data_IF_506863023431
#
_entry.id   IF_506863023431
#
_cell.length_a   1.000
_cell.length_b   1.000
_cell.length_c   1.000
_cell.angle_alpha   90.00
_cell.angle_beta   90.00
_cell.angle_gamma   90.00
#
_symmetry.space_group_name_H-M   'P 1'
#
loop_
_entity.id
_entity.type
_entity.pdbx_description
1 polymer ?
#
# COMPACT_ATOMS: atom_id res chain seq x y z
N UNK A 1 8.65 -9.64 2.08
CA UNK A 1 9.58 -9.43 3.97
C UNK A 1 8.82 -8.83 4.85
N UNK A 2 8.19 -9.61 5.67
CA UNK A 2 7.44 -9.06 6.80
C UNK A 2 7.97 -7.72 7.52
N UNK A 3 7.55 -6.40 7.16
CA UNK A 3 8.08 -5.47 7.47
C UNK A 3 6.90 -4.84 8.50
N UNK A 4 7.59 -4.76 10.09
CA UNK A 4 7.23 -4.99 11.22
C UNK A 4 6.30 -3.23 11.14
N UNK A 5 5.15 -3.72 11.43
CA UNK A 5 4.16 -1.82 11.26
C UNK A 5 4.33 -1.21 12.99
N UNK A 6 4.46 -2.08 14.17
CA UNK A 6 4.03 -1.49 15.00
C UNK A 6 5.55 -0.22 15.23
N UNK A 7 6.50 0.03 15.06
CA UNK A 7 6.95 0.73 15.16
C UNK A 7 7.03 2.20 14.24
N UNK A 8 6.41 2.16 13.57
CA UNK A 8 5.26 3.26 12.72
C UNK A 8 4.24 3.51 13.32
N UNK A 9 3.47 2.68 13.90
CA UNK A 9 1.78 2.58 14.26
C UNK A 9 1.87 2.63 15.76
N UNK A 10 0.77 3.60 15.81
CA UNK A 10 0.54 4.37 17.71
C UNK A 10 -0.31 3.04 18.19
N UNK A 11 0.19 2.38 19.47
CA UNK A 11 -0.40 1.59 20.45
C UNK A 11 -0.65 2.38 21.51
N UNK A 12 -1.86 1.78 22.40
CA UNK A 12 -2.79 2.13 23.25
C UNK A 12 -3.46 1.06 23.86
N UNK A 13 -2.19 0.52 25.07
CA UNK A 13 -2.72 -0.26 25.94
C UNK A 13 -1.22 -1.54 25.35
N UNK A 14 -1.02 -2.57 26.17
CA UNK A 14 0.26 -3.40 25.95
C UNK A 14 -0.28 -4.79 25.53
N UNK A 15 -1.60 -4.71 24.34
CA UNK A 15 -1.48 -6.28 24.10
C UNK A 15 -1.00 -6.47 22.30
N UNK A 16 -0.87 -5.08 21.74
CA UNK A 16 -0.21 -5.32 20.31
C UNK A 16 0.81 -6.13 20.33
N UNK A 17 0.90 -6.88 19.21
CA UNK A 17 1.97 -8.08 18.98
C UNK A 17 2.67 -8.07 17.40
N UNK A 18 3.88 -7.86 17.04
CA UNK A 18 3.84 -8.29 16.08
C UNK A 18 5.00 -9.48 15.76
N UNK A 19 4.32 -11.11 15.60
CA UNK A 19 4.92 -12.39 15.23
C UNK A 19 4.69 -13.44 14.98
N UNK A 20 5.00 -14.35 15.06
CA UNK A 20 5.08 -15.99 14.47
C UNK A 20 3.35 -16.10 14.90
N UNK A 21 2.55 -16.49 14.18
CA UNK A 21 1.06 -16.77 14.74
C UNK A 21 1.19 -18.46 15.34
N UNK A 22 0.73 -18.81 16.77
CA UNK A 22 1.00 -20.26 17.23
C UNK A 22 -0.34 -20.59 17.68
N UNK A 23 -1.48 -20.22 17.20
CA UNK A 23 -2.69 -20.28 17.46
C UNK A 23 -3.31 -20.72 19.01
N UNK A 24 -3.03 -20.56 19.96
CA UNK A 24 -3.37 -20.63 21.48
C UNK A 24 -4.79 -20.37 21.56
N UNK A 25 -5.34 -19.30 21.02
CA UNK A 25 -6.36 -18.96 21.64
C UNK A 25 -7.70 -19.11 20.36
N UNK A 26 -7.91 -20.63 19.40
CA UNK A 26 -8.88 -20.36 18.07
C UNK A 26 -7.84 -19.58 16.91
N UNK A 27 -6.97 -18.89 17.18
CA UNK A 27 -6.02 -17.92 16.26
C UNK A 27 -5.13 -18.94 15.30
N UNK A 28 -5.22 -18.36 14.16
CA UNK A 28 -4.36 -19.27 12.76
C UNK A 28 -3.05 -19.93 13.16
N UNK A 29 -2.51 -20.39 12.51
CA UNK A 29 -1.80 -21.65 12.71
C UNK A 29 0.36 -20.70 12.15
N UNK A 30 -0.83 -20.10 10.93
CA UNK A 30 0.38 -19.39 10.02
C UNK A 30 -0.17 -18.28 9.76
N UNK A 31 0.71 -17.13 9.21
CA UNK A 31 0.12 -15.77 8.68
C UNK A 31 -0.54 -16.15 7.19
N UNK A 32 -1.27 -14.75 6.75
CA UNK A 32 -1.48 -15.32 5.43
C UNK A 32 -0.78 -15.31 4.44
N UNK A 33 0.32 -14.57 4.37
CA UNK A 33 1.08 -13.69 3.48
C UNK A 33 2.63 -13.84 4.29
N UNK A 34 3.65 -14.55 4.23
CA UNK A 34 5.45 -14.57 4.62
C UNK A 34 4.53 -15.32 6.27
N UNK A 35 4.86 -15.06 7.03
CA UNK A 35 5.26 -15.56 8.46
C UNK A 35 5.23 -14.94 9.88
N UNK A 36 4.75 -13.07 9.90
CA UNK A 36 4.49 -12.58 10.58
C UNK A 36 3.17 -11.84 10.42
N UNK A 37 2.37 -11.71 11.57
CA UNK A 37 0.99 -11.06 11.79
C UNK A 37 1.05 -9.93 12.81
N UNK A 38 0.65 -9.09 12.38
CA UNK A 38 -0.33 -8.51 13.59
C UNK A 38 -1.35 -8.99 14.69
N UNK A 39 -1.35 -8.89 15.84
CA UNK A 39 -2.29 -9.26 16.87
C UNK A 39 -2.43 -8.75 17.95
N UNK A 40 -3.48 -8.88 18.65
CA UNK A 40 -3.80 -8.51 20.06
C UNK A 40 -3.03 -9.47 20.83
N UNK A 41 -2.82 -10.35 20.44
CA UNK A 41 -2.06 -11.66 21.54
C UNK A 41 -1.39 -12.86 20.92
N UNK A 42 -0.06 -12.89 20.18
CA UNK A 42 0.21 -14.15 19.51
C UNK A 42 0.88 -15.05 20.38
N UNK A 43 1.11 -15.25 21.47
CA UNK A 43 2.14 -15.50 22.48
C UNK A 43 1.18 -15.80 23.62
N UNK A 44 2.05 -16.91 24.77
CA UNK A 44 1.23 -17.02 25.94
C UNK A 44 0.15 -17.91 25.74
N UNK A 45 -1.05 -18.01 26.45
CA UNK A 45 -1.85 -17.96 26.03
C UNK A 45 -3.39 -17.96 24.71
N UNK A 46 -2.75 -16.69 24.51
CA UNK A 46 -3.15 -16.25 22.89
C UNK A 46 -4.51 -15.44 23.41
N UNK A 47 -5.14 -15.28 24.53
CA UNK A 47 -6.04 -14.72 24.76
C UNK A 47 -5.76 -13.07 24.89
N UNK A 48 -6.76 -12.43 24.54
CA UNK A 48 -6.91 -10.93 25.33
C UNK A 48 -7.32 -10.57 26.50
N UNK A 49 -6.52 -9.32 27.09
CA UNK A 49 -7.31 -9.39 28.53
C UNK A 49 -8.76 -9.05 28.81
N UNK A 50 -8.78 -9.76 30.05
CA UNK A 50 -10.14 -9.01 30.92
C UNK A 50 -10.52 -7.84 31.23
N UNK A 51 -11.62 -6.88 31.13
CA UNK A 51 -11.79 -5.49 31.52
C UNK A 51 -10.90 -4.57 31.03
N UNK A 52 -9.84 -5.02 29.96
CA UNK A 52 -9.34 -3.74 29.58
C UNK A 52 -9.28 -3.66 28.13
N UNK A 53 -8.97 -2.05 27.48
CA UNK A 53 -8.99 -1.59 25.87
C UNK A 53 -8.24 -1.28 25.85
N UNK A 54 -7.65 -1.65 24.80
CA UNK A 54 -6.89 -1.65 23.32
C UNK A 54 -6.98 -1.11 21.93
N UNK A 55 -5.86 -0.34 21.42
CA UNK A 55 -6.31 0.04 20.04
C UNK A 55 -4.63 0.13 19.19
N UNK A 56 -4.50 -0.27 18.33
CA UNK A 56 -3.25 0.42 17.05
C UNK A 56 -4.25 0.94 16.49
N UNK A 57 -3.06 2.05 15.93
CA UNK A 57 -3.51 3.09 14.92
C UNK A 57 -2.13 3.09 14.04
N UNK A 58 -2.66 3.91 12.44
CA UNK A 58 -1.62 4.32 11.73
C UNK A 58 -1.15 5.36 12.06
N UNK A 59 -0.14 5.94 11.43
CA UNK A 59 0.22 7.75 10.91
C UNK A 59 -0.81 8.19 9.92
N UNK A 60 -0.79 9.30 10.06
CA UNK A 60 -1.84 9.70 9.07
C UNK A 60 -1.07 9.55 7.62
N UNK A 61 -2.17 8.92 7.12
CA UNK A 61 -1.69 8.16 5.51
C UNK A 61 -2.74 9.61 4.76
N UNK A 62 -1.54 10.26 3.67
CA UNK A 62 -1.34 11.18 2.60
C UNK A 62 -2.93 10.50 1.66
N UNK A 63 -3.68 11.26 1.62
CA UNK A 63 -5.05 10.88 0.55
C UNK A 63 -5.42 12.02 -0.65
N UNK A 64 -4.48 12.75 -0.50
CA UNK A 64 -4.60 14.13 -1.65
C UNK A 64 -5.06 13.83 -2.72
N UNK A 65 -4.37 13.04 -3.16
CA UNK A 65 -4.07 12.52 -4.38
C UNK A 65 -5.29 11.44 -4.93
N UNK A 66 -6.28 11.05 -4.04
CA UNK A 66 -6.96 9.98 -4.35
C UNK A 66 -8.44 10.32 -3.87
N UNK A 67 -9.31 9.73 -5.29
CA UNK A 67 -11.17 10.27 -5.38
C UNK A 67 -11.68 8.65 -4.76
N UNK A 68 -11.28 7.90 -4.60
CA UNK A 68 -11.81 6.51 -3.87
C UNK A 68 -10.46 6.06 -3.16
N UNK A 69 -11.18 5.66 -1.73
CA UNK A 69 -9.96 5.49 -1.04
C UNK A 69 -10.71 3.83 -0.10
N UNK A 70 -9.95 2.69 -0.02
CA UNK A 70 -10.27 1.61 0.43
C UNK A 70 -9.41 0.64 1.76
N UNK A 71 -10.09 0.00 2.60
CA UNK A 71 -9.17 -0.28 3.76
C UNK A 71 -9.37 -2.10 3.15
N UNK A 72 -8.68 -2.73 2.81
CA UNK A 72 -8.26 -4.02 2.44
C UNK A 72 -6.85 -4.52 3.14
N UNK A 73 -7.48 -5.95 3.92
CA UNK A 73 -6.93 -6.66 4.87
C UNK A 73 -7.27 -8.33 4.74
N UNK A 74 -6.45 -9.03 4.88
CA UNK A 74 -7.08 -10.34 6.19
C UNK A 74 -7.03 -10.32 7.22
N UNK A 75 -8.22 -11.01 7.81
CA UNK A 75 -8.62 -11.11 9.25
C UNK A 75 -8.67 -12.28 9.77
N UNK A 76 -8.02 -12.74 11.13
CA UNK A 76 -8.86 -13.57 11.91
C UNK A 76 -9.07 -12.90 13.15
N UNK A 77 -10.47 -13.48 13.41
CA UNK A 77 -10.77 -12.46 14.35
C UNK A 77 -11.59 -13.88 15.42
N UNK A 78 -11.19 -13.83 16.52
CA UNK A 78 -12.42 -14.39 17.64
C UNK A 78 -12.54 -13.68 18.91
N UNK A 79 -13.76 -13.46 19.10
CA UNK A 79 -13.70 -12.58 20.23
C UNK A 79 -15.61 -13.39 20.52
N UNK A 80 -15.94 -12.73 22.03
CA UNK A 80 -17.05 -12.79 22.72
C UNK A 80 -18.24 -12.18 21.50
N UNK A 81 -19.45 -12.21 21.89
CA UNK A 81 -20.27 -11.30 21.15
C UNK A 81 -20.04 -9.95 21.53
N UNK A 82 -20.58 -8.98 20.77
CA UNK A 82 -20.12 -8.01 20.47
C UNK A 82 -21.36 -7.03 21.87
N UNK A 83 -22.09 -7.55 22.63
CA UNK A 83 -23.10 -7.28 24.07
C UNK A 83 -21.93 -7.37 25.12
N UNK A 84 -20.91 -7.76 25.39
CA UNK A 84 -19.50 -8.01 25.91
C UNK A 84 -18.53 -7.40 25.47
N UNK A 85 -18.05 -8.25 24.15
CA UNK A 85 -16.76 -7.55 23.82
C UNK A 85 -17.20 -7.07 22.08
N UNK A 86 -15.98 -5.70 22.27
CA UNK A 86 -16.20 -4.64 21.16
C UNK A 86 -15.07 -4.90 20.27
N UNK A 87 -14.95 -5.75 18.91
CA UNK A 87 -14.33 -5.58 18.09
C UNK A 87 -14.53 -4.32 16.74
N UNK A 88 -13.41 -3.01 17.15
CA UNK A 88 -14.00 -2.06 15.87
C UNK A 88 -12.72 -1.62 15.06
N UNK A 89 -13.43 -1.45 13.94
CA UNK A 89 -12.25 -0.60 13.10
C UNK A 89 -12.61 1.00 12.82
N UNK A 90 -12.03 1.95 13.04
CA UNK A 90 -12.19 3.16 12.94
C UNK A 90 -11.19 3.82 11.49
N UNK A 91 -12.34 4.54 11.36
CA UNK A 91 -11.51 5.59 9.98
C UNK A 91 -11.73 7.09 10.47
N UNK A 92 -10.67 7.82 10.91
CA UNK A 92 -10.53 9.04 11.53
C UNK A 92 -11.01 8.83 12.83
N UNK A 93 -11.28 8.25 13.70
CA UNK A 93 -12.03 8.44 14.67
C UNK A 93 -13.22 7.60 14.63
N UNK A 94 -14.08 7.46 13.29
CA UNK A 94 -15.19 7.38 13.04
C UNK A 94 -15.24 5.45 12.69
N UNK A 95 -16.49 4.56 13.03
CA UNK A 95 -16.61 3.40 13.00
C UNK A 95 -16.51 3.34 12.13
N UNK A 96 -15.67 1.96 11.37
CA UNK A 96 -16.45 1.81 9.54
C UNK A 96 -16.30 0.70 9.74
N UNK A 97 -16.46 -0.37 10.66
CA UNK A 97 -16.86 -1.93 10.98
C UNK A 97 -16.51 -2.08 12.34
N UNK A 98 -18.08 -2.95 12.98
CA UNK A 98 -17.69 -3.08 14.15
C UNK A 98 -18.58 -4.96 14.26
N UNK A 99 -18.06 -5.82 15.20
CA UNK A 99 -18.39 -7.44 15.17
C UNK A 99 -19.94 -7.33 15.18
N UNK A 100 -20.36 -8.17 15.10
CA UNK A 100 -21.82 -8.45 15.05
C UNK A 100 -22.67 -8.75 16.02
N UNK A 101 -23.47 -7.78 16.42
CA UNK A 101 -24.58 -7.57 17.18
C UNK A 101 -25.94 -8.38 17.26
N UNK A 102 -26.10 -8.96 18.46
CA UNK A 102 -27.48 -10.05 18.37
C UNK A 102 -27.78 -9.55 19.77
N UNK A 103 -29.39 -9.41 20.12
CA UNK A 103 -30.18 -8.88 21.52
C UNK A 103 -29.74 -9.64 22.44
N UNK A 104 -29.46 -11.37 22.41
CA UNK A 104 -29.31 -12.05 23.31
C UNK A 104 -27.80 -12.33 24.06
N UNK A 105 -26.69 -11.71 23.34
CA UNK A 105 -25.38 -11.62 23.49
C UNK A 105 -24.55 -12.90 23.94
N UNK A 106 -25.02 -13.62 21.97
CA UNK A 106 -24.79 -15.01 21.97
C UNK A 106 -24.05 -15.69 20.81
N UNK A 107 -23.96 -14.39 19.85
CA UNK A 107 -23.36 -14.03 18.53
C UNK A 107 -21.70 -13.53 18.66
N UNK A 108 -21.04 -15.02 19.20
CA UNK A 108 -19.64 -14.72 19.02
C UNK A 108 -19.00 -14.32 17.82
N UNK A 109 -18.49 -14.07 17.57
CA UNK A 109 -17.25 -13.82 16.10
C UNK A 109 -16.46 -14.63 16.27
N UNK A 110 -16.21 -15.99 15.32
CA UNK A 110 -15.60 -16.65 15.46
C UNK A 110 -15.01 -17.63 13.70
N UNK A 111 -13.85 -16.35 13.14
CA UNK A 111 -13.57 -16.65 12.20
C UNK A 111 -12.46 -18.65 12.22
N UNK A 112 -12.80 -18.83 11.68
CA UNK A 112 -12.22 -20.06 11.13
C UNK A 112 -10.99 -20.46 9.84
N UNK A 113 -10.90 -19.18 9.03
CA UNK A 113 -9.91 -18.97 8.28
C UNK A 113 -9.73 -17.52 8.05
N UNK A 114 -8.62 -17.18 7.49
CA UNK A 114 -8.89 -16.09 7.03
C UNK A 114 -9.55 -15.53 5.96
N UNK A 115 -10.44 -14.24 6.72
CA UNK A 115 -10.90 -13.62 5.74
C UNK A 115 -10.12 -12.46 4.91
N UNK A 116 -10.89 -12.32 3.28
CA UNK A 116 -10.49 -10.89 3.25
C UNK A 116 -11.88 -9.95 3.34
N UNK A 117 -11.51 -8.66 3.49
CA UNK A 117 -12.02 -7.34 3.98
C UNK A 117 -12.01 -6.45 3.20
N UNK A 118 -12.40 -5.84 2.38
CA UNK A 118 -12.71 -4.72 1.66
C UNK A 118 -13.38 -3.47 2.12
N UNK A 119 -13.35 -2.52 2.61
CA UNK A 119 -14.11 -1.12 3.57
C UNK A 119 -14.10 0.04 2.88
N UNK A 120 -14.82 0.20 2.32
CA UNK A 120 -14.92 1.73 1.85
C UNK A 120 -14.59 2.88 2.71
N UNK A 121 -13.64 3.77 2.62
CA UNK A 121 -13.00 4.40 3.92
C UNK A 121 -13.19 6.10 2.93
N UNK A 122 -14.02 6.08 2.11
CA UNK A 122 -13.69 6.94 0.82
C UNK A 122 -14.11 8.60 1.73
N UNK A 123 -15.13 8.56 2.00
CA UNK A 123 -16.09 9.93 2.64
C UNK A 123 -14.73 10.23 3.87
N UNK A 124 -14.24 9.21 4.46
CA UNK A 124 -13.59 9.50 5.80
C UNK A 124 -11.72 9.74 5.30
N UNK A 125 -11.47 9.99 4.04
CA UNK A 125 -10.30 10.06 3.40
C UNK A 125 -10.41 11.55 2.44
N UNK A 126 -12.03 12.45 2.10
CA UNK A 126 -12.25 13.06 1.74
C UNK A 126 -11.15 14.14 1.79
N UNK A 127 -10.83 14.58 3.38
CA UNK A 127 -9.97 15.62 3.93
C UNK A 127 -8.72 15.83 3.48
N UNK A 128 -8.23 14.22 2.66
CA UNK A 128 -6.64 14.02 2.00
C UNK A 128 -5.49 13.68 3.18
N UNK A 129 -6.67 13.40 4.12
CA UNK A 129 -5.86 12.74 5.39
C UNK A 129 -6.63 11.37 5.67
N UNK A 130 -6.03 10.04 5.77
CA UNK A 130 -6.33 9.25 6.70
C UNK A 130 -5.85 8.71 8.07
N UNK A 131 -6.67 8.27 8.84
CA UNK A 131 -5.87 7.39 9.99
C UNK A 131 -6.69 6.44 10.18
N UNK A 132 -6.16 5.65 10.41
CA UNK A 132 -7.10 3.48 10.42
C UNK A 132 -6.73 3.33 11.77
N UNK A 133 -7.33 2.50 13.00
CA UNK A 133 -7.60 2.01 14.03
C UNK A 133 -8.29 0.94 14.03
N UNK A 134 -7.84 0.07 14.77
CA UNK A 134 -8.11 -1.37 15.22
C UNK A 134 -8.46 -1.55 16.66
N UNK A 135 -9.37 -1.78 17.45
CA UNK A 135 -9.78 -1.76 18.75
C UNK A 135 -10.31 -3.01 19.68
N UNK A 136 -10.12 -2.90 20.61
CA UNK A 136 -11.26 -4.13 21.41
C UNK A 136 -10.90 -3.62 22.60
N UNK A 137 -12.10 -3.78 23.24
CA UNK A 137 -12.58 -3.42 24.83
C UNK A 137 -13.62 -4.53 24.64
N UNK A 138 -12.86 -5.21 26.36
CA UNK A 138 -13.61 -6.53 26.58
C UNK A 138 -14.26 -6.37 28.19
N UNK A 139 -15.16 -7.17 28.59
CA UNK A 139 -15.45 -7.60 29.66
C UNK A 139 -15.05 -8.39 30.59
N UNK A 140 -15.60 -8.26 31.81
CA UNK A 140 -14.78 -9.03 33.08
C UNK A 140 -14.32 -11.03 32.57
N UNK A 141 -14.88 -11.18 31.39
CA UNK A 141 -14.57 -12.35 30.93
C UNK A 141 -14.61 -13.31 29.38
N UNK A 142 -14.81 -14.30 29.12
CA UNK A 142 -15.32 -14.34 27.88
C UNK A 142 -14.27 -14.39 26.84
N UNK A 143 -12.85 -14.10 27.44
CA UNK A 143 -11.45 -14.00 26.23
C UNK A 143 -11.22 -15.20 25.12
N UNK A 144 -11.51 -14.48 23.97
CA UNK A 144 -11.01 -15.40 22.96
C UNK A 144 -9.56 -14.94 22.82
N UNK A 145 -8.85 -15.10 21.07
CA UNK A 145 -7.51 -14.93 20.45
C UNK A 145 -7.65 -13.15 20.03
N UNK A 146 -8.90 -12.50 19.87
CA UNK A 146 -8.89 -11.30 19.70
C UNK A 146 -8.53 -10.96 17.67
N UNK A 147 -7.80 -9.81 17.93
CA UNK A 147 -7.51 -9.53 16.55
C UNK A 147 -6.24 -10.27 15.83
N UNK A 148 -6.52 -11.26 14.94
CA UNK A 148 -5.14 -11.47 14.53
C UNK A 148 -4.99 -10.91 12.72
N UNK A 149 -4.11 -10.16 12.04
CA UNK A 149 -4.39 -9.34 10.86
C UNK A 149 -3.33 -9.36 10.35
N UNK A 150 -3.35 -9.52 8.81
CA UNK A 150 -2.46 -9.65 7.87
C UNK A 150 -2.54 -8.99 6.63
N UNK A 151 -1.74 -8.52 5.84
CA UNK A 151 -1.77 -7.90 4.62
C UNK A 151 -2.89 -6.52 4.51
N UNK A 152 -2.73 -5.66 5.73
CA UNK A 152 -3.40 -4.52 5.61
C UNK A 152 -2.82 -3.47 5.23
N UNK A 153 -4.01 -3.00 3.84
CA UNK A 153 -3.22 -2.03 2.51
C UNK A 153 -4.42 -1.07 2.75
N UNK A 154 -4.16 0.20 2.65
CA UNK A 154 -4.91 1.21 1.73
C UNK A 154 -4.72 1.58 0.09
N UNK A 155 -6.03 1.52 -0.19
CA UNK A 155 -5.66 1.30 -1.81
C UNK A 155 -6.10 2.65 -2.01
N UNK A 156 -6.72 3.14 -2.91
CA UNK A 156 -7.25 4.37 -4.20
C UNK A 156 -6.78 4.32 -5.63
N UNK A 157 -8.14 4.76 -6.03
CA UNK A 157 -8.20 5.06 -7.28
C UNK A 157 -7.39 6.89 -7.01
N UNK A 158 -6.48 6.79 -8.20
CA UNK A 158 -5.87 8.52 -8.10
C UNK A 158 -7.31 9.42 -8.70
N UNK A 159 -6.97 10.49 -8.19
CA UNK A 159 -7.64 11.60 -8.66
C UNK A 159 -6.87 12.45 -9.97
N UNK A 160 -7.21 12.17 -11.08
CA UNK A 160 -7.65 12.83 -12.14
C UNK A 160 -6.89 14.25 -11.90
N UNK A 161 -5.49 14.56 -12.44
CA UNK A 161 -4.82 15.51 -12.18
C UNK A 161 -3.68 15.52 -13.31
N UNK A 162 -3.16 16.92 -13.56
CA UNK A 162 -2.11 17.14 -14.43
C UNK A 162 -0.64 16.57 -13.69
N UNK A 163 -0.02 16.20 -15.38
CA UNK A 163 1.22 15.40 -14.48
C UNK A 163 1.10 14.26 -14.16
N UNK A 164 0.23 13.38 -14.29
CA UNK A 164 0.06 11.85 -13.14
C UNK A 164 0.43 10.94 -14.30
N UNK A 165 0.44 11.15 -15.87
CA UNK A 165 0.91 10.36 -16.98
C UNK A 165 -0.06 10.03 -17.60
N UNK A 166 -1.63 9.84 -17.36
CA UNK A 166 -2.49 9.38 -18.12
C UNK A 166 -3.20 10.61 -18.22
N UNK A 167 -4.15 11.04 -19.74
CA UNK A 167 -4.74 11.61 -19.77
C UNK A 167 -6.22 11.21 -19.64
N UNK A 168 -7.09 12.14 -19.06
CA UNK A 168 -8.28 11.27 -18.77
C UNK A 168 -9.15 12.67 -19.13
N UNK A 169 -10.68 13.11 -19.13
CA UNK A 169 -11.65 13.65 -19.93
C UNK A 169 -11.18 15.26 -19.67
N UNK A 170 -10.82 15.65 -18.49
CA UNK A 170 -10.76 17.39 -18.33
C UNK A 170 -9.13 17.28 -18.34
N UNK A 171 -8.38 16.56 -19.69
CA UNK A 171 -6.89 17.12 -19.67
C UNK A 171 -6.55 16.79 -21.31
N UNK A 172 -5.65 18.18 -22.30
CA UNK A 172 -5.80 18.47 -23.55
C UNK A 172 -4.78 17.51 -23.87
N UNK A 173 -3.69 16.77 -22.53
CA UNK A 173 -2.27 16.34 -22.83
C UNK A 173 -1.82 15.36 -21.59
N UNK A 174 -1.03 14.82 -21.12
CA UNK A 174 -0.30 14.93 -19.63
C UNK A 174 1.23 13.79 -20.21
N UNK A 175 1.99 14.86 -19.67
CA UNK A 175 3.34 14.14 -20.22
C UNK A 175 4.44 14.05 -19.16
N UNK A 176 3.32 13.52 -17.79
CA UNK A 176 3.89 12.77 -16.33
C UNK A 176 4.38 13.25 -15.95
N UNK A 177 4.73 14.93 -15.56
CA UNK A 177 4.88 16.22 -14.91
C UNK A 177 3.98 17.25 -14.95
N UNK A 178 4.76 18.52 -14.21
CA UNK A 178 3.84 19.60 -14.17
C UNK A 178 4.66 21.05 -14.28
N UNK A 179 5.63 20.56 -14.93
CA UNK A 179 6.72 21.71 -15.15
C UNK A 179 6.46 22.25 -16.30
N UNK A 180 6.21 23.44 -17.23
CA UNK A 180 5.70 24.00 -18.09
C UNK A 180 6.93 24.25 -19.53
N UNK A 181 6.61 24.05 -20.31
CA UNK A 181 7.85 24.19 -21.79
C UNK A 181 8.39 22.49 -22.11
N UNK A 182 7.47 21.86 -21.45
CA UNK A 182 8.00 20.18 -22.27
C UNK A 182 6.90 19.77 -22.86
N UNK A 183 5.83 20.26 -23.51
CA UNK A 183 4.93 20.01 -24.17
C UNK A 183 3.43 19.37 -23.76
N UNK A 184 2.87 19.69 -21.85
CA UNK A 184 2.13 19.91 -21.94
C UNK A 184 2.10 20.65 -20.39
N UNK A 185 1.23 21.88 -20.62
CA UNK A 185 1.59 23.23 -19.34
C UNK A 185 1.04 22.57 -17.76
N UNK A 186 1.52 23.00 -16.48
CA UNK A 186 0.83 22.27 -15.41
C UNK A 186 -0.67 22.74 -15.20
N UNK A 187 -1.41 23.06 -16.17
CA UNK A 187 -2.68 23.03 -16.32
C UNK A 187 -3.40 22.20 -17.93
N UNK A 188 -2.64 21.05 -17.95
CA UNK A 188 -3.00 19.90 -19.08
C UNK A 188 -3.72 20.67 -19.85
N UNK A 189 -2.60 21.67 -21.04
CA UNK A 189 -3.11 22.03 -22.08
C UNK A 189 -2.11 22.03 -22.99
N UNK A 190 -2.49 21.41 -24.08
CA UNK A 190 -0.92 21.47 -24.61
C UNK A 190 -0.25 22.58 -24.94
N UNK A 191 1.02 22.17 -24.91
CA UNK A 191 1.84 23.36 -25.21
C UNK A 191 2.46 23.22 -27.12
N UNK A 192 2.24 24.81 -27.20
CA UNK A 192 2.88 24.68 -28.72
C UNK A 192 4.66 24.78 -28.57
N UNK A 193 5.06 23.75 -29.36
CA UNK A 193 6.40 23.74 -29.29
C UNK A 193 7.17 24.94 -29.68
N UNK A 194 7.99 25.68 -29.38
CA UNK A 194 8.92 26.50 -29.41
C UNK A 194 8.57 26.48 -30.85
N UNK A 195 8.69 27.19 -32.10
CA UNK A 195 8.75 27.09 -33.50
C UNK A 195 10.88 26.69 -33.06
N UNK A 196 10.39 25.75 -34.00
CA UNK A 196 11.96 25.20 -34.31
C UNK A 196 13.26 26.37 -34.49
N UNK A 197 14.19 26.47 -34.47
CA UNK A 197 15.15 27.12 -35.02
C UNK A 197 15.14 26.39 -36.53
N UNK A 198 14.67 27.29 -37.15
CA UNK A 198 14.40 26.57 -38.92
C UNK A 198 15.58 26.35 -39.47
N UNK A 199 16.92 25.50 -39.02
CA UNK A 199 18.42 25.01 -39.13
C UNK A 199 18.29 23.76 -38.66
N UNK A 200 17.66 22.43 -38.82
CA UNK A 200 17.83 21.56 -38.18
C UNK A 200 17.21 20.30 -39.35
N UNK A 201 16.80 20.53 -40.25
CA UNK A 201 16.12 19.07 -41.18
C UNK A 201 16.99 18.08 -41.29
N UNK A 202 16.68 16.85 -40.50
CA UNK A 202 17.25 15.50 -40.54
C UNK A 202 16.93 14.64 -42.12
N UNK A 203 17.31 15.65 -43.30
CA UNK A 203 17.59 14.27 -44.75
C UNK A 203 18.40 15.60 -45.41
N UNK A 204 18.82 16.84 -45.61
CA UNK A 204 19.52 17.44 -45.93
C UNK A 204 20.82 16.76 -46.44
N UNK A 205 20.90 15.91 -47.13
CA UNK A 205 22.32 15.21 -48.05
C UNK A 205 22.61 16.60 -49.10
N UNK A 206 22.91 17.46 -49.01
CA UNK A 206 23.87 18.28 -49.97
C UNK A 206 24.85 18.93 -49.67
N UNK A 207 26.18 18.30 -49.80
CA UNK A 207 27.00 19.23 -50.67
C UNK A 207 27.95 20.16 -49.85
N UNK A 208 29.11 19.03 -48.78
CA UNK A 208 30.34 19.84 -48.88
C UNK A 208 31.34 19.13 -49.34
N UNK A 209 32.18 18.67 -50.51
CA UNK A 209 33.06 17.79 -50.13
C UNK A 209 34.61 18.24 -50.39
N UNK A 210 34.72 18.97 -49.13
CA UNK A 210 36.19 19.93 -48.35
C UNK A 210 36.22 19.40 -47.03
N UNK A 211 36.48 18.00 -46.64
CA UNK A 211 36.85 17.31 -45.86
C UNK A 211 38.43 16.95 -45.35
N UNK A 212 39.00 17.48 -44.80
CA UNK A 212 40.82 16.56 -45.27
C UNK A 212 40.97 15.49 -44.98
N UNK A 213 41.62 15.09 -46.10
CA UNK A 213 42.25 13.46 -46.53
C UNK A 213 43.09 13.32 -45.10
N UNK A 214 43.05 12.62 -43.80
CA UNK A 214 44.33 11.93 -43.51
C UNK A 214 44.19 10.37 -43.56
N UNK A 215 45.21 10.27 -44.73
CA UNK A 215 45.76 8.75 -44.68
C UNK A 215 46.49 7.97 -43.87
N UNK A 216 45.47 7.20 -43.44
CA UNK A 216 46.87 6.37 -42.18
C UNK A 216 46.63 4.81 -43.17
N UNK A 217 47.22 4.54 -43.47
CA UNK A 217 48.35 3.30 -44.31
C UNK A 217 48.83 2.23 -43.30
N UNK A 218 48.10 1.09 -43.18
CA UNK A 218 49.20 -0.22 -43.42
C UNK A 218 49.33 -0.68 -41.56
N UNK A 219 49.00 -1.51 -41.02
CA UNK A 219 49.55 -2.90 -40.15
C UNK A 219 48.88 -4.07 -40.33
N UNK A 220 48.60 -5.03 -41.33
CA UNK A 220 48.61 -6.15 -41.53
C UNK A 220 49.66 -7.23 -41.17
N UNK A 221 49.99 -7.96 -39.54
CA UNK A 221 50.01 -9.15 -39.30
C UNK A 221 49.45 -9.80 -38.16
N UNK A 222 48.87 -10.80 -37.79
CA UNK A 222 48.80 -12.41 -38.31
C UNK A 222 48.13 -12.95 -37.54
N UNK A 223 47.64 -13.70 -37.87
CA UNK A 223 46.44 -15.33 -37.22
C UNK A 223 47.50 -15.37 -36.78
N UNK A 224 47.27 -16.23 -35.62
CA UNK A 224 47.82 -17.45 -34.77
C UNK A 224 46.81 -17.56 -33.75
N UNK A 225 45.92 -18.76 -33.75
CA UNK A 225 45.01 -19.75 -33.04
C UNK A 225 46.02 -20.70 -32.63
N UNK A 226 46.28 -20.53 -31.20
CA UNK A 226 47.07 -21.71 -30.70
C UNK A 226 45.63 -22.76 -30.26
N UNK A 227 46.04 -24.32 -30.87
CA UNK A 227 45.06 -24.90 -30.48
C UNK A 227 45.89 -26.27 -29.57
N UNK A 228 45.04 -27.03 -28.56
CA UNK A 228 45.44 -28.31 -27.99
C UNK A 228 46.15 -28.05 -27.16
N UNK A 229 46.58 -29.72 -26.31
CA UNK A 229 45.73 -31.02 -26.25
C UNK A 229 45.54 -31.46 -25.30
N UNK A 230 44.43 -32.25 -25.32
CA UNK A 230 44.56 -33.29 -24.88
C UNK A 230 43.71 -33.23 -23.21
#
# INVERSE_FOLDING_TARGET
MDANPIPAWTIEGDLWEWGIPDAPAFDPLAAHTGTRVLGTRLQGNGRYLADDSTRIATPAIDTTRYTQVRLQYRRWLTIEDAFYDQATIEANGTPVWTNATDPGGTLNHLDREWRFHDVDVTAQAASGALTLAFTLASDASGEYGGWTLDDVCVVGIPRPGCGDGAVTEDELCDDGNVTDGDGCSATCVTEEAPPEPADGGCCGVATDPTGPVLLCMFGLLGLRRRRRPR
#
